data_IF_624826926236
#
_entry.id   IF_624826926236
#
_cell.length_a   1.000
_cell.length_b   1.000
_cell.length_c   1.000
_cell.angle_alpha   90.00
_cell.angle_beta   90.00
_cell.angle_gamma   90.00
#
_symmetry.space_group_name_H-M   'P 1'
#
loop_
_entity.id
_entity.type
_entity.pdbx_description
1 polymer ?
#
# COMPACT_ATOMS: atom_id res chain seq x y z
N UNK A 1 -16.37 13.30 -12.15
CA UNK A 1 -16.21 11.80 -11.81
C UNK A 1 -17.68 11.45 -12.78
N UNK A 2 -16.69 11.47 -14.05
CA UNK A 2 -17.97 10.62 -14.63
C UNK A 2 -18.33 9.35 -14.43
N UNK A 3 -19.59 8.59 -14.32
CA UNK A 3 -20.01 7.58 -14.23
C UNK A 3 -21.45 6.87 -14.60
N UNK A 4 -21.19 5.52 -15.10
CA UNK A 4 -21.95 4.99 -15.50
C UNK A 4 -22.22 3.02 -15.55
N UNK A 5 -22.91 2.74 -15.10
CA UNK A 5 -23.17 1.37 -14.59
C UNK A 5 -22.22 0.76 -14.06
N UNK A 6 -21.40 1.35 -13.21
CA UNK A 6 -20.28 0.75 -12.51
C UNK A 6 -20.40 0.83 -11.02
N UNK A 7 -21.52 0.09 -10.35
CA UNK A 7 -22.19 0.57 -8.94
C UNK A 7 -21.02 0.39 -7.74
N UNK A 8 -20.15 -1.04 -8.22
CA UNK A 8 -19.72 -1.53 -7.37
C UNK A 8 -18.11 -0.66 -7.49
N UNK A 9 -17.82 0.46 -7.82
CA UNK A 9 -16.39 0.82 -8.12
C UNK A 9 -16.84 2.49 -7.12
N UNK A 10 -18.27 2.63 -7.18
CA UNK A 10 -18.30 3.80 -6.22
C UNK A 10 -18.28 4.67 -5.20
N UNK A 11 -18.43 3.10 -4.67
CA UNK A 11 -17.44 3.53 -3.04
C UNK A 11 -16.42 3.78 -3.18
N UNK A 12 -15.39 3.13 -3.58
CA UNK A 12 -13.90 2.99 -3.26
C UNK A 12 -13.10 4.77 -3.87
N UNK A 13 -14.36 4.69 -5.49
CA UNK A 13 -13.80 6.02 -5.93
C UNK A 13 -14.46 7.52 -4.47
N UNK A 14 -15.21 7.06 -3.50
CA UNK A 14 -15.74 8.49 -2.72
C UNK A 14 -14.75 8.34 -1.62
N UNK A 15 -14.52 7.18 -1.50
CA UNK A 15 -13.47 6.84 0.11
C UNK A 15 -12.02 7.21 -0.09
N UNK A 16 -11.78 6.79 -1.59
CA UNK A 16 -10.56 7.86 -1.59
C UNK A 16 -10.46 9.20 -1.53
N UNK A 17 -11.55 9.67 -2.69
CA UNK A 17 -11.18 10.98 -2.23
C UNK A 17 -12.02 12.05 -0.64
N UNK A 18 -12.58 11.52 -0.08
CA UNK A 18 -12.50 12.20 1.52
C UNK A 18 -11.55 11.70 2.03
N UNK A 19 -10.57 10.20 1.96
CA UNK A 19 -9.33 10.35 2.34
C UNK A 19 -7.80 11.55 1.81
N UNK A 20 -8.67 12.16 0.94
CA UNK A 20 -7.29 12.95 0.48
C UNK A 20 -6.89 14.32 1.36
N UNK A 21 -5.58 14.87 1.38
CA UNK A 21 -5.05 15.28 2.65
C UNK A 21 -5.51 16.83 1.62
N UNK A 22 -6.12 17.32 0.71
CA UNK A 22 -6.30 18.98 0.48
C UNK A 22 -7.93 19.14 0.92
N UNK A 23 -7.74 20.47 2.18
CA UNK A 23 -8.56 20.49 2.55
C UNK A 23 -9.73 21.34 1.97
N UNK A 24 -9.65 21.66 0.78
CA UNK A 24 -10.68 22.74 -0.13
C UNK A 24 -10.84 21.96 -1.02
N UNK A 25 -11.86 20.73 -1.25
CA UNK A 25 -12.08 20.01 -2.70
C UNK A 25 -13.27 19.50 -2.26
N UNK A 26 -14.07 19.81 -3.33
CA UNK A 26 -15.75 19.19 -3.92
C UNK A 26 -15.32 18.08 -4.93
N UNK A 27 -16.28 16.81 -4.52
CA UNK A 27 -16.32 15.77 -5.24
C UNK A 27 -17.75 16.19 -6.16
N UNK A 28 -17.56 16.10 -7.42
CA UNK A 28 -18.74 16.31 -8.49
C UNK A 28 -19.06 15.02 -9.16
N UNK A 29 -20.11 14.40 -8.89
CA UNK A 29 -20.46 13.24 -9.74
C UNK A 29 -21.92 13.17 -10.31
N UNK A 30 -21.33 13.28 -12.00
CA UNK A 30 -22.21 13.18 -13.08
C UNK A 30 -22.32 11.21 -13.48
N UNK A 31 -23.96 10.60 -13.25
CA UNK A 31 -24.08 9.94 -13.36
C UNK A 31 -25.54 9.93 -14.02
N UNK A 32 -24.72 9.32 -15.51
CA UNK A 32 -25.90 8.99 -16.98
C UNK A 32 -25.68 7.42 -17.36
N UNK A 33 -25.44 6.62 -16.07
CA UNK A 33 -26.38 5.03 -15.73
C UNK A 33 -27.76 4.51 -16.43
N UNK A 34 -27.84 3.35 -16.83
CA UNK A 34 -28.90 2.76 -16.88
C UNK A 34 -29.48 3.20 -15.34
N UNK A 35 -29.38 2.88 -14.37
CA UNK A 35 -29.68 3.52 -12.84
C UNK A 35 -29.10 3.69 -12.63
N UNK A 36 -29.99 4.69 -11.42
CA UNK A 36 -28.91 5.50 -10.49
C UNK A 36 -28.13 5.16 -9.37
N UNK A 37 -27.42 5.89 -9.36
CA UNK A 37 -26.40 5.20 -7.93
C UNK A 37 -26.55 5.91 -6.85
N UNK A 38 -27.49 6.58 -7.00
CA UNK A 38 -27.81 7.84 -5.82
C UNK A 38 -28.08 7.00 -4.41
N UNK A 39 -28.11 5.97 -4.40
CA UNK A 39 -28.21 5.26 -3.29
C UNK A 39 -26.62 4.94 -2.37
N UNK A 40 -25.40 4.59 -3.22
CA UNK A 40 -24.68 4.83 -3.41
C UNK A 40 -23.76 5.99 -2.41
N UNK A 41 -24.45 7.39 -3.08
CA UNK A 41 -23.74 8.29 -2.91
C UNK A 41 -23.88 9.03 -0.91
N UNK A 42 -22.85 8.99 -0.49
CA UNK A 42 -23.24 9.80 1.39
C UNK A 42 -23.27 11.05 1.01
N UNK A 43 -24.27 11.16 1.98
CA UNK A 43 -24.71 12.68 2.91
C UNK A 43 -23.22 13.23 3.21
N UNK A 44 -22.73 14.18 2.14
CA UNK A 44 -21.26 14.69 2.74
C UNK A 44 -21.65 16.03 1.73
N UNK A 45 -20.81 17.23 3.00
CA UNK A 45 -20.87 19.04 1.96
C UNK A 45 -20.26 18.83 1.34
N UNK A 46 -19.20 17.74 0.55
CA UNK A 46 -18.01 18.12 -0.07
C UNK A 46 -18.88 17.27 -1.32
N UNK A 47 -19.30 16.69 -1.46
CA UNK A 47 -19.87 15.40 -2.62
C UNK A 47 -21.15 16.20 -3.15
N UNK A 48 -21.60 16.48 -4.39
CA UNK A 48 -22.38 16.80 -5.17
C UNK A 48 -22.73 15.72 -6.22
N UNK A 49 -23.51 15.33 -6.31
CA UNK A 49 -24.36 14.53 -7.25
C UNK A 49 -25.48 15.04 -7.63
N UNK A 50 -25.57 14.28 -9.49
CA UNK A 50 -26.45 14.38 -10.05
C UNK A 50 -26.55 13.55 -11.35
N UNK A 51 -27.74 13.27 -11.25
CA UNK A 51 -28.12 12.42 -12.37
C UNK A 51 -29.24 12.44 -13.47
N UNK A 52 -28.46 12.54 -14.74
CA UNK A 52 -29.13 12.44 -16.17
C UNK A 52 -28.79 11.73 -17.27
N UNK A 53 -29.99 11.35 -17.70
CA UNK A 53 -30.34 10.53 -18.61
C UNK A 53 -31.46 10.79 -19.62
N UNK A 54 -30.51 10.76 -21.20
CA UNK A 54 -29.82 10.14 -21.58
C UNK A 54 -28.13 11.56 -21.58
N UNK A 55 -27.65 11.16 -20.89
CA UNK A 55 -26.17 12.29 -21.47
C UNK A 55 -25.56 11.93 -22.52
N UNK A 56 -25.38 12.98 -23.83
CA UNK A 56 -24.64 12.18 -24.77
C UNK A 56 -22.75 11.82 -24.20
N UNK A 57 -21.79 12.33 -25.42
CA UNK A 57 -20.66 12.01 -25.22
C UNK A 57 -19.84 11.64 -23.91
N UNK A 58 -19.00 11.18 -23.38
CA UNK A 58 -18.14 11.59 -22.64
C UNK A 58 -17.57 12.96 -22.53
N UNK A 59 -17.35 13.62 -23.54
CA UNK A 59 -16.66 15.11 -23.30
C UNK A 59 -17.90 15.67 -22.94
N UNK A 60 -19.31 15.30 -23.11
CA UNK A 60 -20.20 16.17 -22.48
C UNK A 60 -20.41 15.90 -21.28
N UNK A 61 -20.58 15.28 -20.90
CA UNK A 61 -20.20 14.72 -19.35
C UNK A 61 -19.47 15.45 -18.28
N UNK A 62 -17.96 15.66 -19.07
CA UNK A 62 -17.01 15.93 -18.55
C UNK A 62 -17.59 17.74 -18.77
N UNK A 63 -17.65 18.12 -19.95
CA UNK A 63 -18.07 19.47 -19.72
C UNK A 63 -19.30 20.33 -18.47
N UNK A 64 -19.72 19.15 -18.38
CA UNK A 64 -21.70 19.29 -17.47
C UNK A 64 -21.14 19.50 -16.09
N UNK A 65 -19.83 18.40 -15.70
CA UNK A 65 -19.03 18.05 -14.92
C UNK A 65 -18.44 20.08 -14.23
N UNK A 66 -17.42 20.56 -15.39
CA UNK A 66 -17.01 21.18 -15.11
C UNK A 66 -17.84 22.91 -15.33
N UNK A 67 -18.93 22.71 -15.78
CA UNK A 67 -19.81 23.71 -15.53
C UNK A 67 -20.17 24.26 -14.37
N UNK A 68 -20.49 22.64 -13.33
CA UNK A 68 -21.76 22.23 -11.97
C UNK A 68 -20.40 22.27 -10.90
N UNK A 69 -19.04 22.82 -11.17
CA UNK A 69 -17.77 22.46 -10.15
C UNK A 69 -17.68 24.00 -9.93
N UNK A 70 -18.00 24.30 -8.78
CA UNK A 70 -16.87 25.74 -8.02
C UNK A 70 -15.87 25.93 -7.71
N UNK A 71 -14.89 25.21 -8.15
CA UNK A 71 -13.19 25.29 -7.53
C UNK A 71 -12.56 25.98 -8.90
N UNK A 72 -11.79 26.58 -8.57
CA UNK A 72 -10.94 27.29 -9.47
C UNK A 72 -10.16 26.53 -10.52
N UNK A 73 -9.63 24.95 -9.85
CA UNK A 73 -9.16 24.14 -10.80
C UNK A 73 -10.20 23.03 -10.91
N UNK A 74 -9.87 22.26 -11.61
CA UNK A 74 -10.56 21.59 -11.80
C UNK A 74 -9.40 19.86 -12.52
N UNK A 75 -9.71 18.87 -11.18
CA UNK A 75 -9.10 17.54 -11.20
C UNK A 75 -9.96 16.43 -12.26
N UNK A 76 -9.40 15.64 -12.84
CA UNK A 76 -10.39 14.13 -13.05
C UNK A 76 -10.15 13.23 -12.25
N UNK A 77 -11.17 12.34 -12.16
CA UNK A 77 -11.17 11.66 -10.75
C UNK A 77 -12.25 10.35 -11.61
N UNK A 78 -11.98 9.32 -12.15
CA UNK A 78 -12.61 8.42 -13.20
C UNK A 78 -12.77 7.72 -11.72
N UNK A 79 -14.07 6.90 -11.88
CA UNK A 79 -15.02 6.06 -10.77
C UNK A 79 -14.46 5.12 -10.61
N UNK A 80 -13.35 4.39 -11.20
CA UNK A 80 -13.07 2.50 -11.43
C UNK A 80 -11.19 2.85 -10.98
N UNK A 81 -10.63 4.05 -11.10
CA UNK A 81 -9.46 3.78 -10.61
C UNK A 81 -8.99 4.34 -9.06
N UNK A 82 -7.35 3.99 -9.20
CA UNK A 82 -6.99 4.38 -7.49
C UNK A 82 -6.57 5.22 -7.61
N UNK A 83 -6.52 6.22 -6.25
CA UNK A 83 -5.94 7.91 -5.92
C UNK A 83 -5.02 7.50 -4.32
N UNK A 84 -3.85 7.93 -4.39
CA UNK A 84 -3.28 8.08 -3.40
C UNK A 84 -3.55 9.16 -2.59
N UNK A 85 -3.60 9.07 -1.14
CA UNK A 85 -4.19 10.43 -0.02
C UNK A 85 -3.95 12.04 -0.08
N UNK A 86 -2.71 12.04 -1.18
CA UNK A 86 -1.74 12.98 -1.35
C UNK A 86 -1.75 13.37 -3.21
N UNK A 87 -2.91 12.62 -3.43
CA UNK A 87 -2.73 13.16 -4.99
C UNK A 87 -3.55 14.58 -4.95
N UNK A 88 -4.54 14.61 -4.85
CA UNK A 88 -4.93 16.32 -5.34
C UNK A 88 -4.21 17.47 -5.23
N UNK A 89 -3.38 17.39 -3.62
CA UNK A 89 -2.60 18.28 -3.28
C UNK A 89 -1.03 18.16 -4.68
N UNK A 90 -0.63 17.34 -4.40
CA UNK A 90 0.62 17.16 -5.94
C UNK A 90 -0.30 17.74 -6.93
N UNK A 91 -1.14 17.35 -7.54
CA UNK A 91 -1.79 17.84 -8.65
C UNK A 91 -1.99 19.48 -8.88
N UNK A 92 -2.53 19.56 -7.76
CA UNK A 92 -2.52 21.65 -7.37
C UNK A 92 -1.27 21.94 -7.34
N UNK A 93 0.07 21.47 -6.51
CA UNK A 93 1.34 21.77 -6.52
C UNK A 93 1.97 22.21 -7.80
N UNK A 94 1.42 20.66 -8.74
CA UNK A 94 2.28 20.79 -10.13
C UNK A 94 1.42 21.73 -11.06
N UNK A 95 0.61 22.07 -10.84
CA UNK A 95 -0.22 23.07 -11.96
C UNK A 95 0.25 24.84 -11.55
N UNK A 96 0.25 24.77 -10.21
CA UNK A 96 0.41 25.81 -10.05
C UNK A 96 1.97 26.49 -9.68
N UNK A 97 3.03 25.50 -9.48
CA UNK A 97 4.46 25.90 -9.58
C UNK A 97 4.91 26.02 -10.90
N UNK A 98 4.22 24.94 -11.98
CA UNK A 98 4.69 25.23 -13.20
C UNK A 98 4.00 26.04 -13.89
N UNK A 99 2.79 26.88 -13.59
CA UNK A 99 2.37 27.57 -14.37
C UNK A 99 1.57 27.36 -15.58
N UNK A 100 1.41 26.61 -15.45
CA UNK A 100 0.57 25.83 -16.60
C UNK A 100 -0.41 25.85 -16.48
N UNK A 101 -1.33 25.85 -18.02
CA UNK A 101 -2.55 25.72 -18.36
C UNK A 101 -2.77 24.26 -17.59
N UNK A 102 -2.44 23.35 -18.15
CA UNK A 102 -2.77 21.93 -17.78
C UNK A 102 -1.76 21.23 -17.05
N UNK A 103 -1.81 20.39 -16.53
CA UNK A 103 -1.02 19.46 -15.72
C UNK A 103 -1.73 18.04 -15.76
N UNK A 104 -0.55 16.90 -15.18
CA UNK A 104 -1.06 15.35 -15.09
C UNK A 104 0.01 14.43 -15.54
N UNK A 105 -0.03 13.70 -15.58
CA UNK A 105 1.23 12.55 -15.49
C UNK A 105 1.87 11.82 -16.94
N UNK A 106 2.74 12.05 -17.26
CA UNK A 106 3.37 11.94 -18.16
C UNK A 106 3.56 10.08 -18.26
N UNK A 107 4.09 9.43 -17.21
CA UNK A 107 4.13 8.37 -17.15
C UNK A 107 2.98 7.93 -16.16
N UNK A 108 2.07 6.53 -16.36
CA UNK A 108 0.94 6.09 -15.69
C UNK A 108 1.46 4.33 -15.62
N UNK A 109 0.71 4.30 -14.19
CA UNK A 109 0.99 2.69 -13.70
C UNK A 109 -0.45 2.30 -14.53
N UNK A 110 -1.21 0.97 -14.79
CA UNK A 110 -2.10 0.20 -14.63
C UNK A 110 -2.22 -1.18 -13.86
N UNK A 111 -2.67 -1.82 -13.82
CA UNK A 111 -3.03 -2.94 -12.91
C UNK A 111 -4.02 -3.58 -13.65
N UNK A 112 -4.40 -4.99 -14.32
CA UNK A 112 -5.68 -5.19 -14.64
C UNK A 112 -5.89 -6.38 -13.30
N UNK A 113 -6.56 -6.13 -13.17
CA UNK A 113 -7.76 -7.99 -12.25
C UNK A 113 -8.15 -8.65 -12.84
N UNK A 114 -8.38 -8.42 -14.30
CA UNK A 114 -8.36 -9.63 -15.03
C UNK A 114 -7.31 -10.95 -15.57
N UNK A 115 -6.14 -10.12 -15.25
CA UNK A 115 -4.94 -11.01 -15.41
C UNK A 115 -3.67 -11.04 -14.23
N UNK A 116 -4.16 -10.07 -13.34
CA UNK A 116 -3.20 -10.46 -12.16
C UNK A 116 -2.01 -9.38 -12.25
N UNK A 117 -2.01 -8.46 -13.23
CA UNK A 117 -0.56 -7.98 -13.42
C UNK A 117 -0.49 -6.66 -13.92
N UNK A 118 0.74 -5.68 -13.87
CA UNK A 118 0.88 -4.54 -13.50
C UNK A 118 1.14 -4.31 -14.93
N UNK A 119 1.30 -2.57 -15.81
CA UNK A 119 2.37 -1.93 -16.36
C UNK A 119 2.33 -0.77 -16.29
N UNK A 120 3.90 0.03 -16.64
CA UNK A 120 4.13 1.28 -16.34
C UNK A 120 4.37 1.82 -17.91
N UNK A 121 3.11 2.98 -18.21
CA UNK A 121 3.66 3.12 -19.62
C UNK A 121 4.15 4.52 -19.50
N UNK A 122 5.25 4.63 -20.48
CA UNK A 122 6.98 5.83 -20.44
C UNK A 122 5.87 6.84 -21.90
N UNK A 123 6.34 7.66 -21.54
CA UNK A 123 6.39 8.67 -22.67
C UNK A 123 7.51 8.66 -23.18
N UNK A 124 8.31 8.01 -24.35
CA UNK A 124 9.42 8.66 -25.19
C UNK A 124 9.63 9.52 -25.78
N UNK A 125 8.80 10.45 -25.93
CA UNK A 125 9.26 11.66 -26.87
C UNK A 125 9.19 12.52 -25.98
N UNK A 126 10.55 12.70 -25.58
CA UNK A 126 10.76 14.34 -24.77
C UNK A 126 10.18 15.84 -25.54
N UNK A 127 9.65 15.40 -26.48
CA UNK A 127 9.61 16.61 -27.32
C UNK A 127 7.54 16.92 -27.77
N UNK A 128 7.12 16.09 -26.90
CA UNK A 128 5.66 16.59 -27.07
C UNK A 128 4.82 16.23 -25.60
N UNK A 129 4.76 17.63 -25.18
CA UNK A 129 3.84 18.10 -23.95
C UNK A 129 2.50 17.07 -23.74
N UNK A 130 2.59 16.11 -23.74
CA UNK A 130 1.46 15.21 -23.36
C UNK A 130 0.91 14.60 -21.64
N UNK A 131 -0.03 14.80 -21.36
CA UNK A 131 -0.43 13.91 -20.63
C UNK A 131 -1.14 13.11 -20.05
N UNK A 132 -1.48 12.42 -19.60
CA UNK A 132 -2.40 11.25 -19.65
C UNK A 132 -4.06 11.92 -19.13
N UNK A 133 -5.01 11.03 -19.97
CA UNK A 133 -6.73 12.09 -19.72
C UNK A 133 -7.03 11.92 -18.44
N UNK A 134 -6.97 10.47 -17.92
CA UNK A 134 -7.45 10.47 -16.32
C UNK A 134 -6.67 10.78 -15.29
N UNK A 135 -5.85 11.74 -15.37
CA UNK A 135 -4.94 12.28 -14.53
C UNK A 135 -4.81 14.20 -14.70
N UNK A 136 -5.85 14.25 -15.09
CA UNK A 136 -5.57 15.52 -16.13
C UNK A 136 -5.65 16.95 -15.01
N UNK A 137 -5.26 17.96 -14.41
CA UNK A 137 -6.00 19.23 -13.44
C UNK A 137 -5.28 20.10 -14.40
N UNK A 138 -6.82 20.99 -14.75
CA UNK A 138 -6.44 22.23 -15.33
C UNK A 138 -7.26 23.33 -14.50
N UNK A 139 -6.99 24.66 -14.68
CA UNK A 139 -7.73 26.09 -14.75
C UNK A 139 -9.55 25.69 -14.88
N UNK A 140 -10.25 25.95 -14.57
CA UNK A 140 -11.29 26.12 -14.63
C UNK A 140 -11.85 27.14 -15.97
N UNK A 141 -10.94 28.38 -15.50
CA UNK A 141 -10.99 29.34 -16.70
C UNK A 141 -10.21 29.18 -18.26
N UNK A 142 -9.49 28.31 -17.84
CA UNK A 142 -8.46 28.09 -19.18
C UNK A 142 -9.84 27.03 -20.04
N UNK A 143 -10.52 25.97 -19.35
CA UNK A 143 -11.29 24.65 -19.94
C UNK A 143 -12.50 25.48 -20.51
N UNK A 144 -13.17 27.04 -19.65
CA UNK A 144 -13.78 28.26 -20.01
C UNK A 144 -14.08 28.67 -21.37
N UNK A 145 -12.59 28.65 -22.46
CA UNK A 145 -12.27 29.04 -23.04
C UNK A 145 -12.02 27.52 -24.85
N UNK A 146 -11.49 26.55 -24.09
CA UNK A 146 -11.43 25.53 -24.38
C UNK A 146 -12.12 24.25 -24.35
N UNK A 147 -13.40 24.27 -24.51
CA UNK A 147 -14.16 23.23 -23.92
C UNK A 147 -13.91 21.74 -24.59
N UNK A 148 -14.43 20.49 -23.94
CA UNK A 148 -14.16 19.22 -24.70
C UNK A 148 -14.77 19.23 -25.73
N UNK A 149 -14.65 18.68 -26.65
CA UNK A 149 -15.40 17.86 -28.10
C UNK A 149 -16.09 16.64 -27.78
N UNK A 150 -17.06 17.35 -28.29
CA UNK A 150 -18.14 15.79 -27.98
C UNK A 150 -18.37 14.71 -28.28
N UNK A 151 -16.93 13.88 -27.81
CA UNK A 151 -16.32 12.67 -28.63
C UNK A 151 -16.61 11.42 -27.60
N UNK A 152 -17.13 10.30 -28.17
CA UNK A 152 -16.91 9.24 -26.81
C UNK A 152 -15.66 8.23 -26.31
N UNK A 153 -15.06 8.89 -27.22
CA UNK A 153 -13.22 8.22 -27.34
C UNK A 153 -12.52 9.14 -27.14
N UNK A 154 -10.99 9.84 -26.37
CA UNK A 154 -10.25 10.26 -26.99
C UNK A 154 -10.77 11.82 -26.62
N UNK A 155 -11.37 12.27 -26.39
CA UNK A 155 -12.33 13.72 -26.08
C UNK A 155 -11.04 14.46 -24.93
N UNK A 156 -10.02 13.77 -24.07
CA UNK A 156 -9.29 14.28 -23.06
C UNK A 156 -7.96 14.23 -24.16
N UNK A 157 -7.36 13.69 -24.95
CA UNK A 157 -6.53 13.71 -26.02
C UNK A 157 -6.63 15.11 -27.20
N UNK A 158 -8.35 15.01 -27.35
CA UNK A 158 -8.52 16.02 -28.36
C UNK A 158 -8.68 17.16 -27.92
N UNK A 159 -8.48 17.54 -26.19
CA UNK A 159 -8.73 18.65 -25.64
C UNK A 159 -7.15 19.05 -25.19
N UNK A 160 -6.50 18.54 -25.01
CA UNK A 160 -4.77 18.63 -24.81
C UNK A 160 -4.50 19.42 -26.12
N UNK A 161 -4.79 18.42 -27.47
CA UNK A 161 -4.05 18.95 -28.50
C UNK A 161 -4.48 19.95 -29.05
N UNK A 162 -5.67 20.39 -29.57
CA UNK A 162 -6.61 21.74 -29.93
C UNK A 162 -6.45 22.44 -29.34
N UNK A 163 -6.22 22.70 -27.81
CA UNK A 163 -6.28 23.81 -27.06
C UNK A 163 -4.67 24.63 -27.27
N UNK A 164 -4.07 24.49 -27.49
CA UNK A 164 -2.41 24.58 -27.64
C UNK A 164 -1.77 25.14 -26.16
N UNK A 165 -2.46 24.29 -24.94
CA UNK A 165 -2.10 24.63 -23.65
C UNK A 165 -0.83 24.93 -23.57
N UNK A 166 -0.63 25.29 -22.72
CA UNK A 166 1.07 25.16 -21.82
C UNK A 166 0.85 24.27 -20.97
N UNK A 167 1.16 22.77 -21.68
CA UNK A 167 0.78 21.96 -20.82
C UNK A 167 2.47 21.43 -19.77
N UNK A 168 2.85 21.29 -18.84
CA UNK A 168 3.27 19.99 -17.63
C UNK A 168 3.05 19.03 -17.09
N UNK A 169 3.84 18.10 -17.73
CA UNK A 169 3.64 16.83 -17.68
C UNK A 169 4.99 16.58 -16.14
N UNK A 170 4.03 15.84 -14.71
CA UNK A 170 4.72 15.56 -13.62
C UNK A 170 5.06 14.17 -13.56
N UNK A 171 5.84 13.34 -12.97
CA UNK A 171 6.26 11.95 -13.33
C UNK A 171 5.54 11.51 -11.21
N UNK A 172 4.69 12.04 -10.74
CA UNK A 172 3.84 11.43 -9.35
C UNK A 172 3.24 9.90 -9.83
N UNK A 173 3.87 9.01 -10.10
CA UNK A 173 3.87 7.58 -10.73
C UNK A 173 2.84 6.77 -9.36
N UNK A 174 3.76 7.37 -8.52
CA UNK A 174 2.81 6.47 -7.30
C UNK A 174 1.29 6.86 -6.61
N UNK A 175 1.08 7.98 -7.15
CA UNK A 175 0.20 8.72 -6.74
C UNK A 175 -1.92 8.51 -7.46
N UNK A 176 -1.66 7.32 -8.38
CA UNK A 176 -2.47 6.94 -9.65
C UNK A 176 -2.17 6.06 -9.93
N UNK A 177 -3.23 4.88 -9.91
CA UNK A 177 -2.98 3.62 -10.67
C UNK A 177 -4.73 3.27 -11.09
N UNK A 178 -4.31 3.34 -13.22
CA UNK A 178 -5.51 2.81 -13.54
C UNK A 178 -5.97 1.81 -13.58
N UNK A 179 -6.90 0.84 -13.14
CA UNK A 179 -7.22 -0.41 -12.75
C UNK A 179 -8.15 -0.49 -14.31
N UNK A 180 -7.43 -1.56 -14.67
CA UNK A 180 -8.46 -3.03 -16.00
C UNK A 180 -9.33 -3.65 -15.71
N UNK A 181 -10.21 -3.73 -15.66
CA UNK A 181 -11.26 -4.21 -15.44
C UNK A 181 -12.67 -4.81 -16.20
N UNK A 182 -13.23 -5.74 -16.27
CA UNK A 182 -14.50 -6.01 -17.59
C UNK A 182 -15.19 -5.37 -18.15
N UNK A 183 -15.54 -4.56 -17.22
CA UNK A 183 -15.91 -2.65 -17.12
C UNK A 183 -16.00 -2.28 -17.85
N UNK A 184 -14.45 -1.75 -17.77
CA UNK A 184 -13.88 -0.47 -18.62
C UNK A 184 -14.59 -0.83 -20.21
N UNK A 185 -14.54 0.44 -20.64
CA UNK A 185 -15.52 0.83 -22.48
C UNK A 185 -14.48 0.26 -23.23
N UNK A 186 -13.42 -0.50 -22.99
CA UNK A 186 -12.30 -1.07 -23.67
C UNK A 186 -11.49 -2.24 -22.99
N UNK A 187 -12.25 -3.08 -22.70
CA UNK A 187 -11.76 -4.06 -21.41
C UNK A 187 -11.42 -5.24 -22.51
N UNK A 188 -11.42 -5.71 -23.38
CA UNK A 188 -11.50 -6.56 -24.85
C UNK A 188 -9.93 -6.24 -25.50
N UNK A 189 -9.48 -4.85 -25.28
CA UNK A 189 -8.16 -3.92 -25.50
C UNK A 189 -6.90 -3.52 -24.78
N UNK A 190 -7.22 -4.57 -23.60
CA UNK A 190 -6.32 -4.71 -22.43
C UNK A 190 -5.57 -6.01 -22.05
N UNK A 191 -6.27 -6.53 -22.87
CA UNK A 191 -5.50 -8.22 -22.85
C UNK A 191 -3.94 -8.17 -23.27
N UNK A 192 -3.53 -7.82 -24.77
CA UNK A 192 -1.91 -7.46 -25.00
C UNK A 192 -1.59 -5.80 -24.96
N UNK A 193 -1.59 -4.83 -24.66
CA UNK A 193 -0.77 -3.48 -24.97
C UNK A 193 -0.07 -3.36 -26.25
N UNK A 194 0.80 -4.53 -26.56
CA UNK A 194 1.43 -4.39 -27.86
C UNK A 194 0.45 -4.41 -29.01
N UNK A 195 -0.64 -5.23 -28.89
CA UNK A 195 -1.37 -5.27 -29.96
C UNK A 195 -2.50 -3.76 -30.19
N UNK A 196 -2.70 -3.31 -29.35
CA UNK A 196 -3.05 -1.94 -29.62
C UNK A 196 -2.43 -0.85 -30.60
N UNK A 197 -0.72 -0.56 -30.09
CA UNK A 197 0.19 0.04 -30.48
C UNK A 197 0.07 -0.07 -32.19
N UNK A 198 -0.05 -1.27 -32.77
CA UNK A 198 -0.55 -1.73 -33.91
C UNK A 198 -1.80 -1.33 -34.59
N UNK A 199 -2.45 -1.31 -33.84
CA UNK A 199 -4.23 -0.84 -34.72
C UNK A 199 -4.64 0.64 -34.74
N UNK A 200 -4.01 1.45 -33.57
CA UNK A 200 -4.37 3.00 -33.60
C UNK A 200 -3.05 3.54 -33.98
N UNK A 201 -3.02 4.19 -35.16
CA UNK A 201 -1.70 4.96 -36.09
C UNK A 201 -1.33 6.36 -35.04
N UNK A 202 -2.10 6.41 -34.23
CA UNK A 202 -1.63 7.46 -33.03
C UNK A 202 -0.94 7.32 -31.59
N UNK A 203 -1.01 5.84 -31.69
CA UNK A 203 -0.75 5.18 -30.90
C UNK A 203 0.99 4.96 -30.48
N UNK A 204 1.87 5.07 -31.89
CA UNK A 204 2.90 4.61 -32.46
C UNK A 204 3.83 5.46 -31.42
N UNK A 205 3.83 6.22 -30.60
CA UNK A 205 4.60 7.63 -29.92
C UNK A 205 5.09 6.66 -28.56
N UNK A 206 3.90 5.90 -27.75
CA UNK A 206 4.32 5.83 -26.34
C UNK A 206 5.02 4.21 -26.59
N UNK A 207 6.10 3.87 -25.29
CA UNK A 207 6.21 2.56 -25.55
C UNK A 207 5.49 1.38 -25.91
N UNK A 208 6.00 0.23 -25.81
CA UNK A 208 5.30 -0.92 -25.11
C UNK A 208 5.83 -1.06 -23.76
N UNK A 209 4.49 -0.98 -23.44
CA UNK A 209 4.71 -1.03 -22.00
C UNK A 209 5.44 -2.15 -21.24
N UNK A 210 6.61 -1.45 -20.32
CA UNK A 210 7.20 -2.38 -19.36
C UNK A 210 6.36 -3.18 -18.45
N UNK A 211 6.04 -4.38 -18.54
CA UNK A 211 5.77 -4.95 -17.48
C UNK A 211 6.29 -4.63 -16.41
N UNK A 212 5.75 -3.98 -15.43
CA UNK A 212 6.26 -3.92 -14.17
C UNK A 212 6.57 -5.04 -13.88
N UNK A 213 7.66 -5.05 -13.86
CA UNK A 213 8.69 -7.00 -13.16
C UNK A 213 8.03 -6.26 -11.75
N UNK A 214 7.94 -6.93 -11.02
CA UNK A 214 7.35 -7.66 -9.62
C UNK A 214 8.56 -6.35 -9.21
N UNK A 215 8.49 -5.38 -8.17
CA UNK A 215 8.72 -4.37 -7.65
C UNK A 215 10.41 -5.11 -6.91
N UNK A 216 11.16 -4.23 -8.08
CA UNK A 216 12.53 -5.01 -8.30
C UNK A 216 12.72 -6.24 -6.59
N UNK A 217 12.58 -7.31 -6.92
CA UNK A 217 12.63 -7.96 -5.59
C UNK A 217 14.27 -8.09 -6.01
N UNK A 218 14.78 -7.37 -4.99
CA UNK A 218 16.26 -6.58 -5.05
C UNK A 218 17.24 -8.02 -5.91
N UNK A 219 17.87 -7.52 -7.17
CA UNK A 219 18.66 -7.76 -7.72
C UNK A 219 19.33 -9.38 -7.56
N UNK A 220 19.07 -10.38 -8.54
CA UNK A 220 19.49 -11.49 -8.36
C UNK A 220 20.40 -12.09 -6.89
N UNK A 221 19.49 -13.16 -6.43
CA UNK A 221 19.70 -13.26 -4.86
C UNK A 221 21.26 -13.29 -3.93
N UNK A 222 22.69 -13.16 -4.60
CA UNK A 222 23.80 -13.10 -4.42
C UNK A 222 23.80 -11.67 -3.33
N UNK A 223 23.12 -10.78 -4.25
CA UNK A 223 23.51 -8.99 -3.67
C UNK A 223 22.27 -8.40 -2.50
N UNK A 224 21.28 -9.73 -2.28
CA UNK A 224 20.06 -9.46 -1.09
C UNK A 224 21.24 -9.87 0.49
N UNK A 225 20.85 -8.78 1.22
CA UNK A 225 21.02 -9.57 2.76
C UNK A 225 20.49 -10.93 2.91
N UNK A 226 21.17 -11.58 4.10
CA UNK A 226 20.36 -12.73 4.39
C UNK A 226 19.77 -12.13 5.57
N UNK A 227 18.38 -11.95 5.71
CA UNK A 227 17.38 -12.25 6.91
C UNK A 227 17.30 -13.35 7.60
N UNK A 228 17.53 -13.27 8.71
CA UNK A 228 16.89 -14.05 9.67
C UNK A 228 16.23 -13.79 10.88
N UNK A 229 14.74 -14.67 10.09
CA UNK A 229 13.37 -14.55 11.04
C UNK A 229 13.63 -15.42 12.65
N UNK A 230 13.76 -14.32 13.58
CA UNK A 230 13.69 -15.16 14.52
C UNK A 230 12.42 -15.18 15.47
N UNK A 231 11.92 -16.78 16.33
CA UNK A 231 10.50 -16.85 16.42
C UNK A 231 10.28 -17.85 18.09
N UNK A 232 11.02 -17.33 18.99
CA UNK A 232 10.95 -18.01 20.28
C UNK A 232 9.66 -18.71 20.18
N UNK A 233 9.21 -19.92 20.71
CA UNK A 233 8.03 -19.92 20.97
C UNK A 233 8.23 -21.33 22.28
N UNK A 234 6.79 -21.29 23.10
CA UNK A 234 6.80 -22.35 24.05
C UNK A 234 5.59 -22.58 24.37
N UNK A 235 5.01 -23.75 24.58
CA UNK A 235 3.62 -24.16 24.75
C UNK A 235 2.92 -23.56 24.06
N UNK A 236 2.99 -23.27 22.61
CA UNK A 236 2.14 -22.73 21.80
C UNK A 236 1.70 -23.27 20.50
N UNK A 237 2.05 -24.83 20.24
CA UNK A 237 1.86 -26.00 19.58
C UNK A 237 1.01 -25.21 18.24
N UNK A 238 -0.37 -24.83 18.81
CA UNK A 238 -1.45 -24.43 17.41
C UNK A 238 -1.03 -23.52 17.02
N UNK A 239 -0.34 -22.41 16.92
CA UNK A 239 0.00 -21.31 16.05
C UNK A 239 1.35 -22.05 14.97
N UNK A 240 2.13 -23.22 15.38
CA UNK A 240 3.02 -23.29 14.34
C UNK A 240 3.00 -23.23 13.13
N UNK A 241 1.67 -24.12 12.39
CA UNK A 241 1.59 -24.10 11.46
C UNK A 241 1.19 -23.09 10.52
N UNK A 242 0.73 -22.02 10.91
CA UNK A 242 0.23 -20.30 10.72
C UNK A 242 1.82 -20.03 10.41
N UNK A 243 2.57 -20.00 11.36
CA UNK A 243 3.60 -19.08 11.65
C UNK A 243 4.74 -19.41 10.14
N UNK A 244 4.71 -20.46 9.90
CA UNK A 244 5.57 -21.12 8.97
C UNK A 244 4.80 -20.93 7.81
N UNK A 245 3.52 -21.04 7.26
CA UNK A 245 2.93 -20.82 6.58
C UNK A 245 2.92 -19.10 5.96
N UNK A 246 2.67 -18.44 6.71
CA UNK A 246 3.20 -16.90 6.47
C UNK A 246 4.61 -16.91 5.94
N UNK A 247 5.79 -17.37 6.86
CA UNK A 247 7.03 -17.42 6.58
C UNK A 247 7.57 -17.95 5.22
N UNK A 248 6.73 -19.12 4.90
CA UNK A 248 6.80 -19.78 3.51
C UNK A 248 6.36 -18.72 2.10
N UNK A 249 5.40 -18.25 2.28
CA UNK A 249 4.72 -17.02 1.44
C UNK A 249 5.58 -15.71 1.18
N UNK A 250 6.54 -16.21 2.03
CA UNK A 250 7.77 -14.64 2.08
C UNK A 250 8.01 -14.30 0.23
N UNK A 251 7.66 -12.93 -0.41
CA UNK A 251 8.59 -12.59 -1.37
C UNK A 251 9.77 -12.60 -1.68
N UNK A 252 10.50 -12.27 -0.51
CA UNK A 252 12.10 -12.42 0.10
C UNK A 252 12.67 -13.69 0.27
N UNK A 253 13.51 -14.04 -0.87
CA UNK A 253 13.65 -15.57 -0.56
C UNK A 253 15.45 -15.68 -0.08
N UNK A 254 16.10 -14.63 0.01
CA UNK A 254 17.10 -14.93 0.88
C UNK A 254 17.22 -14.51 2.36
N UNK A 255 16.26 -15.69 2.80
CA UNK A 255 15.88 -15.69 4.04
C UNK A 255 16.07 -17.16 5.33
N UNK A 256 16.23 -16.86 6.05
CA UNK A 256 16.41 -17.96 7.36
C UNK A 256 15.06 -18.04 8.31
N UNK A 257 14.53 -19.02 8.97
CA UNK A 257 13.27 -18.71 10.40
C UNK A 257 13.95 -19.50 10.96
N UNK A 258 14.68 -19.01 12.18
CA UNK A 258 14.93 -19.97 13.27
C UNK A 258 14.20 -19.85 14.52
N UNK A 259 13.79 -21.20 14.98
CA UNK A 259 13.08 -21.66 15.90
C UNK A 259 13.50 -21.70 17.34
N UNK A 260 13.24 -21.23 17.98
CA UNK A 260 13.61 -21.39 19.22
C UNK A 260 12.64 -22.18 20.42
N UNK A 261 12.36 -22.96 20.55
CA UNK A 261 11.04 -23.67 21.10
C UNK A 261 12.03 -24.29 22.68
N UNK A 262 11.30 -23.65 23.69
CA UNK A 262 11.92 -23.95 24.85
C UNK A 262 10.08 -24.78 25.77
N UNK A 263 9.32 -25.07 25.38
CA UNK A 263 8.26 -25.41 25.35
C UNK A 263 8.73 -26.75 26.22
N UNK A 264 7.35 -26.99 27.03
CA UNK A 264 7.45 -28.46 27.75
C UNK A 264 7.68 -29.67 26.85
N UNK A 265 7.06 -29.59 25.66
CA UNK A 265 7.12 -30.66 24.69
C UNK A 265 7.37 -30.07 23.57
N UNK A 266 8.17 -30.73 22.68
CA UNK A 266 8.59 -30.37 21.20
C UNK A 266 7.51 -30.42 20.48
N UNK A 267 7.54 -28.70 20.03
CA UNK A 267 6.80 -28.87 18.39
C UNK A 267 7.70 -29.57 16.99
N UNK A 268 8.48 -30.31 17.08
CA UNK A 268 9.31 -30.59 16.30
C UNK A 268 8.37 -31.55 15.30
N UNK A 269 7.70 -32.60 15.47
CA UNK A 269 6.74 -33.19 14.44
C UNK A 269 5.58 -32.06 13.73
N UNK A 270 5.71 -30.69 13.78
CA UNK A 270 4.72 -29.67 13.33
C UNK A 270 6.41 -29.02 12.33
N UNK A 271 7.25 -29.27 12.24
CA UNK A 271 8.31 -28.08 11.56
C UNK A 271 8.44 -29.21 10.25
N UNK A 272 8.43 -28.55 8.72
CA UNK A 272 8.44 -29.09 8.03
C UNK A 272 9.85 -29.27 7.22
N UNK A 273 10.21 -30.12 6.41
CA UNK A 273 11.72 -30.47 6.47
C UNK A 273 11.59 -29.36 4.89
N UNK A 274 12.37 -28.12 5.55
CA UNK A 274 12.65 -27.33 4.47
C UNK A 274 14.18 -26.35 4.96
N UNK A 275 15.56 -26.28 4.11
CA UNK A 275 16.16 -25.79 4.45
C UNK A 275 16.82 -24.33 4.62
N UNK A 276 15.56 -23.69 4.86
CA UNK A 276 15.66 -21.76 5.50
C UNK A 276 14.88 -22.19 6.71
N UNK A 277 14.38 -23.53 7.07
CA UNK A 277 14.18 -23.47 8.39
C UNK A 277 14.62 -24.12 9.72
N UNK A 278 15.58 -23.82 10.62
CA UNK A 278 16.38 -24.16 11.56
C UNK A 278 15.69 -24.06 12.99
N UNK A 279 15.29 -25.49 13.48
CA UNK A 279 14.72 -25.89 14.72
C UNK A 279 14.99 -26.11 15.66
N UNK A 280 15.37 -25.67 16.71
CA UNK A 280 16.25 -25.85 17.93
C UNK A 280 15.71 -25.67 19.35
N UNK A 281 15.76 -27.10 20.07
CA UNK A 281 14.61 -27.53 21.16
C UNK A 281 15.49 -27.64 22.40
N UNK A 282 15.18 -26.76 23.57
CA UNK A 282 15.86 -26.46 24.31
C UNK A 282 15.56 -26.92 26.06
N UNK A 283 15.46 -27.22 26.92
CA UNK A 283 15.43 -27.20 28.01
C UNK A 283 14.62 -25.35 28.71
N UNK A 284 13.90 -25.30 29.46
CA UNK A 284 13.47 -23.84 29.66
C UNK A 284 14.39 -23.00 29.68
N UNK A 285 14.63 -21.76 28.73
CA UNK A 285 15.55 -21.03 28.56
C UNK A 285 14.81 -19.81 29.89
N UNK A 286 13.66 -20.00 30.43
CA UNK A 286 13.83 -18.57 31.37
C UNK A 286 12.51 -16.97 30.02
N UNK A 287 13.31 -15.90 30.11
CA UNK A 287 12.86 -14.77 30.22
C UNK A 287 13.00 -14.38 28.14
N UNK A 288 12.17 -13.95 27.66
CA UNK A 288 11.84 -13.35 26.29
C UNK A 288 13.20 -13.52 25.63
N UNK A 289 13.63 -11.95 26.39
CA UNK A 289 14.95 -11.62 25.91
C UNK A 289 16.27 -12.55 26.21
N UNK A 290 16.38 -13.72 26.90
CA UNK A 290 17.16 -14.49 26.47
C UNK A 290 16.95 -15.64 25.54
N UNK A 291 15.42 -15.84 24.81
CA UNK A 291 15.21 -16.08 23.88
C UNK A 291 15.60 -15.67 22.41
N UNK A 292 15.27 -14.19 22.37
CA UNK A 292 15.62 -12.96 21.40
C UNK A 292 17.32 -13.63 21.52
N UNK A 293 18.42 -13.26 22.49
CA UNK A 293 19.70 -13.29 22.19
C UNK A 293 20.06 -14.63 21.59
N UNK A 294 19.53 -15.45 22.04
CA UNK A 294 19.89 -17.24 21.94
C UNK A 294 19.64 -17.17 20.24
N UNK A 295 18.63 -16.82 19.47
CA UNK A 295 18.05 -16.72 18.24
C UNK A 295 18.77 -15.69 17.35
N UNK A 296 19.77 -14.56 17.70
CA UNK A 296 20.30 -13.76 17.27
C UNK A 296 21.72 -14.17 17.21
N UNK A 297 22.37 -14.88 18.37
CA UNK A 297 23.36 -15.60 18.19
C UNK A 297 23.92 -16.58 17.28
N UNK A 298 22.81 -17.50 17.10
CA UNK A 298 21.96 -18.64 15.87
C UNK A 298 22.22 -18.47 14.17
N UNK A 299 21.55 -17.37 14.15
CA UNK A 299 20.72 -16.38 13.00
C UNK A 299 22.34 -16.10 11.98
N UNK A 300 22.23 -16.91 11.08
CA UNK A 300 23.33 -16.46 10.21
C UNK A 300 23.46 -15.16 9.46
N UNK A 301 22.04 -14.14 8.88
CA UNK A 301 21.52 -12.83 8.93
C UNK A 301 22.59 -12.06 9.30
N UNK A 302 22.72 -10.86 7.85
CA UNK A 302 23.24 -9.79 8.41
C UNK A 302 21.68 -8.65 8.94
N UNK A 303 20.76 -9.11 8.69
CA UNK A 303 19.47 -8.54 8.97
C UNK A 303 18.56 -9.66 10.22
N UNK A 304 18.66 -8.94 11.05
CA UNK A 304 17.61 -9.47 12.10
C UNK A 304 16.14 -9.59 12.29
N UNK A 305 14.85 -10.44 11.44
CA UNK A 305 13.52 -9.83 11.80
C UNK A 305 13.15 -10.55 13.15
N UNK A 306 11.79 -10.23 14.18
CA UNK A 306 11.06 -10.40 14.51
C UNK A 306 9.74 -11.26 13.95
N UNK A 307 9.42 -12.66 14.45
CA UNK A 307 8.80 -13.73 14.00
C UNK A 307 8.24 -14.57 14.87
N UNK A 308 6.97 -13.52 15.88
CA UNK A 308 6.06 -13.70 16.82
C UNK A 308 4.70 -15.41 15.89
N UNK A 309 4.82 -16.09 17.37
CA UNK A 309 4.59 -17.27 16.07
C UNK A 309 2.90 -17.83 16.43
N UNK A 310 2.91 -16.41 16.85
CA UNK A 310 0.77 -15.61 16.81
C UNK A 310 0.55 -14.76 16.24
N UNK A 311 1.46 -13.95 15.38
CA UNK A 311 0.86 -13.15 14.84
C UNK A 311 1.14 -13.14 12.87
N UNK A 312 0.00 -12.84 12.38
CA UNK A 312 0.14 -13.20 10.53
C UNK A 312 1.03 -11.41 10.03
N UNK A 313 1.41 -12.22 9.13
CA UNK A 313 2.35 -11.40 7.81
C UNK A 313 1.94 -11.40 6.52
N UNK A 314 2.25 -10.24 5.89
CA UNK A 314 1.76 -10.07 4.36
C UNK A 314 2.77 -10.88 3.65
N UNK A 315 2.61 -11.02 2.33
CA UNK A 315 3.38 -11.88 1.70
C UNK A 315 4.37 -11.13 1.31
N UNK A 316 4.62 -9.55 1.17
CA UNK A 316 5.43 -8.83 1.25
C UNK A 316 6.03 -8.16 2.29
N UNK A 317 5.81 -8.32 3.32
CA UNK A 317 5.98 -8.30 4.73
C UNK A 317 7.79 -7.92 5.06
N UNK A 318 8.42 -9.20 4.78
CA UNK A 318 10.38 -8.99 4.88
C UNK A 318 10.90 -8.17 3.94
N UNK A 319 10.09 -7.59 2.37
CA UNK A 319 10.75 -7.00 1.35
C UNK A 319 10.55 -5.53 1.67
N UNK A 320 9.33 -5.02 2.26
CA UNK A 320 8.93 -3.93 2.99
C UNK A 320 9.97 -3.50 3.92
N UNK A 321 10.47 -4.51 5.15
CA UNK A 321 11.09 -4.06 6.28
C UNK A 321 12.49 -3.68 5.58
N UNK A 322 12.99 -4.50 4.78
CA UNK A 322 14.21 -4.49 4.44
C UNK A 322 14.87 -3.43 3.44
N UNK A 323 13.47 -3.06 2.76
CA UNK A 323 13.64 -1.52 2.51
C UNK A 323 13.91 -0.21 3.03
N UNK A 324 13.04 -0.47 3.96
CA UNK A 324 12.54 0.61 5.05
C UNK A 324 14.03 0.90 5.71
N UNK A 325 14.59 -0.02 6.45
CA UNK A 325 15.20 -0.05 7.22
C UNK A 325 17.05 0.28 6.28
N UNK A 326 16.96 0.09 4.82
CA UNK A 326 17.99 0.27 4.15
C UNK A 326 17.97 2.14 3.62
N UNK A 327 16.63 2.19 3.55
CA UNK A 327 16.44 3.68 2.95
C UNK A 327 16.71 4.55 3.81
N UNK A 328 15.94 4.39 5.45
CA UNK A 328 16.09 5.12 6.28
C UNK A 328 17.61 5.53 6.68
N UNK A 329 18.17 4.65 6.40
CA UNK A 329 19.57 4.20 7.19
C UNK A 329 19.99 4.04 8.43
N UNK A 330 18.56 3.85 9.17
CA UNK A 330 18.27 3.38 10.79
C UNK A 330 18.87 2.34 11.02
N UNK A 331 19.27 2.40 12.43
CA UNK A 331 19.79 0.94 13.21
C UNK A 331 18.69 0.06 13.66
N UNK A 332 17.74 0.51 13.70
CA UNK A 332 15.97 -0.25 14.25
C UNK A 332 15.06 0.01 13.74
N UNK A 333 14.34 -0.76 12.82
CA UNK A 333 13.34 -0.43 12.48
C UNK A 333 11.82 -1.18 12.25
N UNK A 334 11.11 -0.44 11.97
CA UNK A 334 9.39 -1.19 12.58
C UNK A 334 7.98 -0.65 12.29
N UNK A 335 7.12 -0.87 12.86
CA UNK A 335 5.84 -0.35 13.03
C UNK A 335 5.65 0.29 14.21
N UNK A 336 5.40 1.55 13.58
CA UNK A 336 4.86 2.63 15.24
C UNK A 336 2.95 2.62 14.91
N UNK A 337 2.33 1.76 14.58
CA UNK A 337 0.76 1.99 14.32
C UNK A 337 0.85 -0.01 14.28
N UNK A 338 -0.19 -0.36 14.91
CA UNK A 338 -0.52 -2.23 14.94
C UNK A 338 -2.02 -1.56 14.98
N UNK A 339 -2.15 -2.90 13.88
CA UNK A 339 -3.43 -3.84 14.21
C UNK A 339 -3.90 -4.74 14.80
N UNK A 340 -5.11 -4.99 15.63
CA UNK A 340 -5.13 -6.36 16.60
C UNK A 340 -6.33 -6.79 16.06
N UNK A 341 -5.96 -7.76 16.15
CA UNK A 341 -7.74 -9.04 16.21
C UNK A 341 -7.47 -10.24 17.41
N UNK A 342 -8.58 -10.06 17.74
CA UNK A 342 -9.04 -10.94 18.51
C UNK A 342 -10.13 -12.38 18.32
N UNK A 343 -9.41 -12.97 17.52
CA UNK A 343 -10.24 -14.58 16.81
C UNK A 343 -11.79 -14.73 17.55
N UNK A 344 -11.51 -15.12 18.89
CA UNK A 344 -12.37 -15.12 20.02
C UNK A 344 -13.79 -13.97 20.41
N UNK A 345 -13.28 -12.84 19.84
CA UNK A 345 -13.80 -11.86 20.40
C UNK A 345 -14.72 -11.24 18.80
N UNK A 346 -14.24 -11.99 17.52
CA UNK A 346 -14.18 -11.73 16.33
C UNK A 346 -14.21 -9.97 16.09
N UNK A 347 -13.07 -9.31 16.94
CA UNK A 347 -13.19 -8.01 16.81
C UNK A 347 -11.72 -7.84 16.61
N UNK A 348 -11.53 -5.90 16.45
CA UNK A 348 -10.58 -5.31 15.84
C UNK A 348 -10.40 -3.99 16.46
N UNK A 349 -8.86 -4.01 16.68
CA UNK A 349 -8.81 -2.59 17.02
C UNK A 349 -7.44 -2.16 16.23
N UNK A 350 -7.17 -1.12 16.33
CA UNK A 350 -6.01 -0.28 15.39
C UNK A 350 -5.47 0.62 16.73
N UNK A 351 -4.01 0.99 17.14
CA UNK A 351 -3.05 1.20 18.20
C UNK A 351 -2.57 2.38 17.09
N UNK A 352 -2.53 4.04 17.40
CA UNK A 352 -1.09 4.90 16.94
C UNK A 352 -0.28 5.33 17.63
N UNK A 353 0.87 5.03 17.85
CA UNK A 353 1.54 5.83 19.14
C UNK A 353 1.83 7.48 18.62
N UNK A 354 1.40 8.10 18.41
CA UNK A 354 1.73 9.84 18.04
C UNK A 354 2.52 10.56 19.09
N UNK A 355 3.65 9.77 19.95
CA UNK A 355 3.82 10.60 21.08
C UNK A 355 5.36 10.57 20.57
N UNK A 356 5.83 11.73 19.73
CA UNK A 356 6.73 12.11 19.24
C UNK A 356 8.18 12.07 20.22
N UNK A 357 8.51 12.60 21.74
CA UNK A 357 9.37 12.12 22.33
C UNK A 357 10.24 11.24 22.73
N UNK A 358 9.42 10.22 22.51
CA UNK A 358 9.95 8.67 22.29
C UNK A 358 9.75 7.84 21.37
N UNK A 359 10.26 7.53 20.45
CA UNK A 359 10.02 6.98 19.08
C UNK A 359 9.80 5.21 19.83
N UNK A 360 8.52 4.54 19.06
CA UNK A 360 8.06 3.62 19.75
C UNK A 360 7.92 2.79 18.30
N UNK A 361 8.71 1.01 18.54
CA UNK A 361 8.23 0.46 17.13
C UNK A 361 7.69 -0.62 17.93
N UNK A 362 6.26 -1.24 17.62
CA UNK A 362 6.24 -3.05 18.02
C UNK A 362 6.87 -3.87 18.07
N UNK A 363 7.54 -4.51 19.21
CA UNK A 363 8.77 -5.65 18.92
C UNK A 363 8.38 -6.59 17.67
N UNK A 364 7.06 -6.98 17.99
CA UNK A 364 6.98 -8.14 16.97
C UNK A 364 7.07 -7.70 15.56
N UNK A 365 7.04 -6.43 15.09
CA UNK A 365 7.90 -5.84 14.00
C UNK A 365 8.98 -5.24 13.51
N UNK A 366 10.04 -5.28 14.84
CA UNK A 366 11.09 -4.96 14.54
C UNK A 366 12.16 -5.52 13.41
N UNK A 367 13.00 -4.99 12.36
CA UNK A 367 13.95 -5.34 11.79
C UNK A 367 15.35 -4.79 12.14
N UNK A 368 16.17 -5.22 12.20
CA UNK A 368 18.02 -4.61 12.59
C UNK A 368 18.91 -5.32 12.08
N UNK A 369 20.15 -4.31 12.35
CA UNK A 369 21.27 -5.01 11.51
C UNK A 369 21.59 -6.19 13.00
N UNK A 370 22.25 -6.98 12.14
CA UNK A 370 23.29 -8.09 13.34
C UNK A 370 24.04 -7.66 14.51
N UNK A 371 25.02 -6.67 13.70
CA UNK A 371 26.01 -6.08 13.62
C UNK A 371 25.64 -5.17 15.02
N UNK A 372 24.25 -4.32 15.12
CA UNK A 372 23.91 -3.78 15.66
C UNK A 372 23.44 -4.31 17.38
N UNK A 373 22.88 -5.54 17.15
CA UNK A 373 22.69 -6.43 18.36
C UNK A 373 24.07 -6.78 19.18
N UNK A 374 24.81 -7.04 18.52
CA UNK A 374 25.91 -7.29 18.99
C UNK A 374 26.74 -6.91 19.86
N UNK A 375 26.20 -5.27 19.71
CA UNK A 375 27.08 -4.17 20.50
C UNK A 375 25.70 -4.15 21.59
N UNK A 376 24.62 -4.24 21.44
CA UNK A 376 23.78 -3.87 22.58
C UNK A 376 22.57 -4.99 22.60
N UNK A 377 23.14 -5.95 23.16
CA UNK A 377 22.04 -7.38 23.16
C UNK A 377 20.70 -6.75 24.09
N UNK A 378 19.72 -7.81 23.87
CA UNK A 378 18.54 -7.61 24.92
C UNK A 378 18.98 -8.14 26.09
N UNK A 379 18.01 -6.80 27.17
CA UNK A 379 18.07 -7.22 28.59
C UNK A 379 17.25 -8.49 28.33
N UNK A 380 17.86 -9.43 29.75
CA UNK A 380 17.32 -10.44 29.91
C UNK A 380 15.45 -10.39 30.65
N UNK A 381 14.93 -9.58 30.07
CA UNK A 381 13.53 -9.20 30.41
C UNK A 381 12.28 -10.45 29.71
N UNK A 382 11.31 -10.70 30.92
CA UNK A 382 9.92 -11.09 30.69
C UNK A 382 9.08 -10.45 29.45
N UNK A 383 9.00 -9.73 30.00
CA UNK A 383 8.22 -8.18 29.07
C UNK A 383 9.24 -7.00 28.67
N UNK A 384 8.59 -6.27 27.94
CA UNK A 384 9.41 -4.75 27.44
C UNK A 384 10.70 -5.08 27.25
N UNK A 385 11.22 -6.12 27.05
CA UNK A 385 12.91 -6.49 26.26
C UNK A 385 12.81 -6.18 24.91
N UNK A 386 11.50 -5.67 24.39
CA UNK A 386 11.48 -4.91 22.87
C UNK A 386 11.94 -3.58 22.86
N UNK A 387 10.92 -2.66 24.03
CA UNK A 387 10.90 -1.53 24.82
C UNK A 387 12.18 -1.43 24.79
N UNK A 388 12.98 -1.81 25.68
CA UNK A 388 14.00 -1.03 26.53
C UNK A 388 15.16 -1.20 25.23
N UNK A 389 14.77 -2.28 24.33
CA UNK A 389 16.00 -2.18 22.97
C UNK A 389 16.06 -0.80 22.08
N UNK A 390 14.57 -0.76 21.76
CA UNK A 390 14.14 0.52 20.85
C UNK A 390 14.43 1.80 21.58
N UNK A 391 14.55 1.85 23.29
CA UNK A 391 14.36 2.93 23.49
C UNK A 391 16.10 3.49 24.33
N UNK A 392 16.58 2.51 24.68
CA UNK A 392 17.45 2.47 25.40
C UNK A 392 19.12 2.11 24.45
N UNK A 393 18.78 1.31 23.69
CA UNK A 393 19.90 0.63 22.48
C UNK A 393 20.91 2.16 22.01
N UNK A 394 20.07 3.52 21.99
CA UNK A 394 21.01 4.46 21.67
C UNK A 394 20.64 4.78 20.48
N UNK A 395 20.25 3.83 19.75
CA UNK A 395 19.90 3.44 17.91
C UNK A 395 19.38 4.40 17.42
N UNK A 396 19.69 4.64 16.07
CA UNK A 396 19.26 5.25 15.01
C UNK A 396 17.35 4.72 14.79
N UNK A 397 16.50 5.05 14.87
CA UNK A 397 14.97 4.35 14.92
C UNK A 397 14.01 4.78 13.79
N UNK A 398 13.71 3.98 12.93
CA UNK A 398 12.55 4.33 12.09
C UNK A 398 11.29 3.76 12.05
N UNK A 399 10.00 4.59 11.80
CA UNK A 399 9.06 3.51 11.76
C UNK A 399 8.85 4.19 10.52
N UNK A 400 8.37 2.57 9.89
CA UNK A 400 7.61 3.30 8.31
C UNK A 400 5.86 2.58 8.48
N UNK A 401 5.45 3.05 7.36
CA UNK A 401 4.32 3.28 7.62
C UNK A 401 2.77 2.30 6.58
N UNK A 402 4.01 0.92 6.69
CA UNK A 402 3.31 -0.77 6.20
C UNK A 402 2.31 -1.49 7.55
N UNK A 403 1.65 -0.42 8.28
CA UNK A 403 1.15 -1.31 9.18
C UNK A 403 -0.16 -2.30 8.73
N UNK A 404 -0.41 -1.92 7.44
CA UNK A 404 -1.44 -2.99 6.42
C UNK A 404 -0.81 -4.53 6.56
N UNK A 405 0.40 -4.61 6.62
CA UNK A 405 1.06 -5.66 6.47
C UNK A 405 1.16 -6.94 7.57
N UNK A 406 0.54 -6.43 9.03
CA UNK A 406 1.13 -6.77 10.02
C UNK A 406 -0.11 -6.93 10.88
N UNK A 407 -0.63 -7.98 11.59
CA UNK A 407 -1.68 -7.93 12.54
C UNK A 407 -0.93 -9.05 13.88
N UNK A 408 -1.34 -8.18 14.84
CA UNK A 408 -1.10 -8.26 16.59
C UNK A 408 -2.37 -10.00 16.64
N UNK A 409 -1.84 -10.90 17.03
CA UNK A 409 -2.87 -11.67 17.38
C UNK A 409 -3.61 -11.60 18.78
N UNK A 410 -4.78 -11.28 19.41
CA UNK A 410 -4.98 -11.64 21.22
C UNK A 410 -5.62 -12.93 20.87
N UNK A 411 -4.83 -13.42 22.12
CA UNK A 411 -5.46 -15.15 22.70
C UNK A 411 -5.38 -14.71 24.34
N UNK A 412 -5.74 -15.73 24.86
CA UNK A 412 -5.75 -15.70 26.47
C UNK A 412 -4.31 -15.82 26.89
N UNK A 413 -3.20 -16.36 26.39
CA UNK A 413 -1.55 -16.65 26.62
C UNK A 413 -1.07 -15.65 26.23
N UNK A 414 -1.23 -14.73 25.75
CA UNK A 414 -0.49 -13.39 25.57
C UNK A 414 0.14 -12.57 26.88
N UNK A 415 1.56 -12.16 26.81
CA UNK A 415 2.53 -11.81 27.87
C UNK A 415 1.69 -10.44 28.51
N UNK A 416 1.19 -9.60 27.49
CA UNK A 416 0.75 -8.18 28.04
C UNK A 416 -0.32 -8.44 27.80
N UNK A 417 -1.33 -7.67 28.56
CA UNK A 417 -2.42 -7.33 28.53
C UNK A 417 -2.79 -5.33 27.73
N UNK A 418 -3.38 -5.49 26.91
CA UNK A 418 -3.55 -4.68 26.14
C UNK A 418 -4.28 -3.29 27.13
N UNK A 419 -4.88 -1.93 26.94
CA UNK A 419 -5.50 -1.03 27.68
C UNK A 419 -6.79 -1.05 27.09
N UNK A 420 -7.25 -1.34 25.64
CA UNK A 420 -8.89 -1.86 24.77
C UNK A 420 -8.80 -3.39 25.04
N UNK A 421 -8.19 -4.46 25.69
CA UNK A 421 -8.91 -5.48 26.04
C UNK A 421 -9.02 -5.56 27.56
N UNK A 422 -11.05 -5.58 28.07
CA UNK A 422 -11.69 -5.92 29.13
C UNK A 422 -10.63 -6.97 30.09
N UNK A 423 -9.88 -6.18 31.38
CA UNK A 423 -9.48 -8.00 31.95
C UNK A 423 -10.60 -8.74 32.21
N UNK A 424 -11.78 -8.96 32.24
CA UNK A 424 -12.42 -10.17 32.37
C UNK A 424 -13.02 -10.64 31.33
N UNK A 425 -12.60 -9.88 30.27
CA UNK A 425 -12.92 -10.83 28.66
C UNK A 425 -11.83 -11.85 28.55
N UNK A 426 -10.68 -11.37 28.82
CA UNK A 426 -9.19 -12.45 28.82
C UNK A 426 -9.68 -13.70 29.80
N UNK A 427 -10.47 -13.35 30.94
CA UNK A 427 -11.31 -14.63 31.68
C UNK A 427 -11.77 -15.51 30.87
N UNK A 428 -12.80 -15.18 29.94
CA UNK A 428 -13.75 -15.63 28.70
C UNK A 428 -13.13 -16.82 27.90
N UNK A 429 -11.66 -16.37 27.88
CA UNK A 429 -11.01 -17.01 26.57
C UNK A 429 -10.80 -18.09 26.70
N UNK A 430 -10.60 -18.56 27.64
CA UNK A 430 -9.85 -20.24 27.96
C UNK A 430 -11.36 -21.14 27.71
#
# INVERSE_FOLDING_TARGET
MPTANRQIFIPYAIDYFLHQDYPNAELIIIDDGMHSVASLIPKHRRIRYYYFRPIGSIGAIRNLACETASGDIIIHWDDDDWYAQDWISHQVNALIKSGADITGLSNVNYFSTLVNKRWCYKNKENNISWVYGGTLAYWKSFWKKHKFNSLQLGEDNNFISTSKANVYPHNYTEGYLGIIHRYNLSAEIYEDPKDKLQLEKWLRKIETPEECGQHSILSTSSDLPLVSCIMPTANRKQFIPSAIENYLKQDYMNTELIIIDDGEESVKDLIPDNPRIHYFYFSPLGPIGTKRNIACEIANGELITHWDDDDWYAQDWISHQVQALISSNADICGINQVQFFSPALNSYWMTKNSNSKRPWLTGASLIYRKSFWEKHPFKNLQIGEDDDYVRNSGGKIHAHDYFQGFIATLHPNNTSIKFFEDPKDKAKIN
#
